data_IF_957303544897
#
_entry.id   IF_957303544897
#
_cell.length_a   1.000
_cell.length_b   1.000
_cell.length_c   1.000
_cell.angle_alpha   90.00
_cell.angle_beta   90.00
_cell.angle_gamma   90.00
#
_symmetry.space_group_name_H-M   'P 1'
#
loop_
_entity.id
_entity.type
_entity.pdbx_description
1 polymer ?
#
# COMPACT_ATOMS: atom_id res chain seq x y z
N UNK A 1 -5.23 1.42 -17.66
CA UNK A 1 -6.72 1.82 -17.47
C UNK A 1 -7.26 3.00 -16.76
N UNK A 2 -8.68 3.24 -16.23
CA UNK A 2 -8.83 4.21 -15.75
C UNK A 2 -8.57 4.42 -14.18
N UNK A 3 -7.86 5.59 -13.84
CA UNK A 3 -7.26 5.37 -11.89
C UNK A 3 -8.94 6.06 -11.64
N UNK A 4 -9.80 6.12 -12.01
CA UNK A 4 -11.16 6.85 -11.29
C UNK A 4 -12.15 5.12 -11.05
N UNK A 5 -11.46 4.13 -12.06
CA UNK A 5 -12.19 2.94 -11.77
C UNK A 5 -11.30 2.26 -10.28
N UNK A 6 -10.40 1.98 -10.65
CA UNK A 6 -9.18 1.92 -9.58
C UNK A 6 -9.70 2.71 -8.15
N UNK A 7 -9.84 3.62 -7.81
CA UNK A 7 -10.23 4.66 -6.67
C UNK A 7 -11.65 3.92 -6.05
N UNK A 8 -12.45 3.83 -7.13
CA UNK A 8 -13.81 3.12 -6.55
C UNK A 8 -13.64 1.74 -6.23
N UNK A 9 -12.80 0.71 -6.32
CA UNK A 9 -12.58 -0.39 -6.24
C UNK A 9 -11.53 -0.44 -4.73
N UNK A 10 -10.63 0.12 -4.85
CA UNK A 10 -10.05 0.44 -3.41
C UNK A 10 -10.95 0.74 -2.62
N UNK A 11 -11.96 1.62 -2.93
CA UNK A 11 -12.91 2.70 -1.59
C UNK A 11 -13.33 1.45 -0.74
N UNK A 12 -14.54 0.45 -2.02
CA UNK A 12 -15.03 -0.66 -1.63
C UNK A 12 -14.13 -1.91 -0.75
N UNK A 13 -12.75 -2.03 -1.48
CA UNK A 13 -11.74 -2.82 -0.49
C UNK A 13 -11.44 -2.53 0.73
N UNK A 14 -11.22 -1.40 0.68
CA UNK A 14 -11.32 -0.89 1.96
C UNK A 14 -12.38 -1.04 3.35
N UNK A 15 -13.48 -1.08 2.59
CA UNK A 15 -14.92 -0.76 3.60
C UNK A 15 -14.72 -2.54 4.08
N UNK A 16 -14.29 -3.35 3.18
CA UNK A 16 -14.36 -4.98 3.34
C UNK A 16 -13.22 -5.72 4.38
N UNK A 17 -11.83 -5.01 4.14
CA UNK A 17 -10.95 -5.37 4.79
C UNK A 17 -10.60 -5.39 6.14
N UNK A 18 -9.89 -5.80 6.62
CA UNK A 18 -9.63 -5.75 7.81
C UNK A 18 -8.77 -4.56 7.75
N UNK A 19 -7.85 -4.42 7.29
CA UNK A 19 -6.75 -3.35 7.05
C UNK A 19 -6.01 -4.01 5.62
N UNK A 20 -5.83 -3.04 4.75
CA UNK A 20 -5.48 -3.26 3.54
C UNK A 20 -3.46 -2.43 3.62
N UNK A 21 -2.87 -3.74 3.79
CA UNK A 21 -1.69 -3.48 3.90
C UNK A 21 -0.79 -3.47 2.48
N UNK A 22 -0.19 -2.41 2.03
CA UNK A 22 0.52 -2.08 0.38
C UNK A 22 2.28 -2.23 0.66
N UNK A 23 2.65 -3.72 0.44
CA UNK A 23 3.98 -3.97 0.43
C UNK A 23 5.04 -3.74 -0.68
N UNK A 24 5.80 -2.55 -0.69
CA UNK A 24 6.01 -2.21 -1.98
C UNK A 24 8.02 -2.02 -2.09
N UNK A 25 8.41 -3.07 -2.55
CA UNK A 25 10.02 -2.29 -2.69
C UNK A 25 10.65 -1.39 -2.91
N UNK A 26 10.12 -1.16 -3.96
CA UNK A 26 10.42 0.42 -4.39
C UNK A 26 10.31 1.37 -3.36
N UNK A 27 9.49 1.29 -2.44
CA UNK A 27 9.40 2.55 -1.14
C UNK A 27 10.53 2.64 -0.29
N UNK A 28 11.64 1.93 -1.13
CA UNK A 28 12.85 2.19 -0.01
C UNK A 28 13.99 3.12 -0.89
N UNK A 29 13.73 3.18 -1.80
CA UNK A 29 14.33 4.10 -3.43
C UNK A 29 14.32 5.45 -2.61
N UNK A 30 15.91 5.94 -2.63
CA UNK A 30 15.69 7.16 -2.59
C UNK A 30 15.24 7.90 -3.54
N UNK A 31 14.42 9.08 -3.37
CA UNK A 31 13.59 9.92 -4.37
C UNK A 31 12.45 9.47 -4.86
N UNK A 32 11.62 8.12 -4.57
CA UNK A 32 10.96 7.24 -4.94
C UNK A 32 9.53 7.82 -4.66
N UNK A 33 8.79 8.51 -5.18
CA UNK A 33 7.15 9.00 -5.62
C UNK A 33 6.50 8.30 -6.02
N UNK A 34 4.84 7.84 -5.34
CA UNK A 34 4.02 7.52 -6.05
C UNK A 34 3.13 7.57 -7.17
N UNK A 35 3.91 8.38 -8.11
CA UNK A 35 3.37 9.44 -9.31
C UNK A 35 2.55 8.28 -10.23
N UNK A 36 2.63 7.47 -10.46
CA UNK A 36 1.85 6.46 -11.59
C UNK A 36 0.28 6.78 -11.20
N UNK A 37 -0.45 7.05 -12.10
CA UNK A 37 -1.96 7.82 -11.67
C UNK A 37 -2.72 6.48 -10.82
N UNK A 38 -2.73 5.37 -10.91
CA UNK A 38 -2.90 4.33 -10.50
C UNK A 38 -2.79 4.02 -8.92
N UNK A 39 -1.02 4.19 -8.72
CA UNK A 39 -0.66 4.30 -7.46
C UNK A 39 -1.03 5.31 -6.64
N UNK A 40 -1.39 6.80 -7.08
CA UNK A 40 -2.02 7.77 -6.61
C UNK A 40 -3.54 8.10 -6.21
N UNK A 41 -4.03 7.21 -7.06
CA UNK A 41 -5.40 6.74 -6.73
C UNK A 41 -5.60 5.74 -5.56
N UNK A 42 -4.72 4.51 -5.29
CA UNK A 42 -5.27 3.56 -4.50
C UNK A 42 -4.57 4.25 -2.92
N UNK A 43 -3.92 5.11 -2.50
CA UNK A 43 -2.84 5.26 -1.78
C UNK A 43 -3.71 5.95 -0.62
N UNK A 44 -5.52 6.88 -1.12
CA UNK A 44 -5.88 7.29 0.03
C UNK A 44 -6.75 5.96 0.81
N UNK A 45 -6.55 4.37 -0.12
CA UNK A 45 -7.65 3.75 0.71
C UNK A 45 -6.55 2.52 1.35
N UNK A 46 -5.17 2.99 1.49
CA UNK A 46 -4.47 2.27 1.98
C UNK A 46 -4.26 2.34 3.55
N UNK A 47 -4.39 1.64 4.25
CA UNK A 47 -3.85 1.72 5.63
C UNK A 47 -2.29 1.78 5.76
N UNK A 48 -1.64 0.80 5.76
CA UNK A 48 -0.27 0.88 5.61
C UNK A 48 0.35 0.77 4.49
N UNK A 49 1.31 1.74 3.90
CA UNK A 49 2.22 1.67 2.93
C UNK A 49 3.70 0.84 3.49
N UNK A 50 3.89 0.13 3.34
CA UNK A 50 5.14 -0.42 3.95
C UNK A 50 6.40 -1.09 3.26
N UNK A 51 7.54 -0.89 3.46
CA UNK A 51 9.19 -1.29 2.38
C UNK A 51 8.63 -2.90 2.76
N UNK A 52 9.29 -3.49 1.00
CA UNK A 52 9.30 -5.16 0.91
C UNK A 52 10.58 -5.63 0.87
N UNK A 53 11.90 -4.38 0.54
CA UNK A 53 13.12 -5.02 0.01
C UNK A 53 14.08 -5.95 0.71
N UNK A 54 13.90 -6.04 1.99
CA UNK A 54 14.76 -6.98 2.59
C UNK A 54 14.16 -7.47 3.62
N UNK A 55 15.11 -8.83 4.50
CA UNK A 55 14.24 -9.30 5.74
C UNK A 55 13.65 -8.44 7.07
N UNK A 56 14.52 -7.52 7.14
CA UNK A 56 14.13 -6.46 8.06
C UNK A 56 13.26 -5.49 7.69
N UNK A 57 12.60 -5.54 6.19
CA UNK A 57 11.33 -4.69 6.25
C UNK A 57 10.29 -5.65 5.90
N UNK A 58 10.52 -7.18 5.80
CA UNK A 58 9.31 -8.64 5.94
C UNK A 58 9.24 -8.09 7.86
N UNK A 59 10.26 -8.06 8.74
CA UNK A 59 9.91 -8.01 9.97
C UNK A 59 9.17 -6.92 10.49
N UNK A 60 9.18 -5.40 9.76
CA UNK A 60 8.52 -4.67 10.08
C UNK A 60 7.13 -4.98 9.77
N UNK A 61 7.27 -5.53 8.33
CA UNK A 61 5.60 -5.87 8.19
C UNK A 61 4.82 -7.31 8.76
N UNK A 62 5.47 -8.11 9.75
CA UNK A 62 5.38 -8.91 10.68
C UNK A 62 4.46 -7.98 11.59
N UNK A 63 5.22 -7.10 12.28
CA UNK A 63 5.09 -6.11 13.33
C UNK A 63 3.71 -5.31 12.70
N UNK A 64 3.49 -5.05 11.94
CA UNK A 64 1.78 -3.95 10.89
C UNK A 64 1.17 -4.76 10.96
N UNK A 65 1.39 -6.23 10.54
CA UNK A 65 -0.05 -7.09 10.49
C UNK A 65 -0.44 -7.75 12.33
N UNK A 66 0.65 -7.76 12.56
CA UNK A 66 0.18 -8.30 14.14
C UNK A 66 0.06 -7.30 15.23
N UNK A 67 -0.55 -6.50 14.88
CA UNK A 67 -1.55 -5.29 15.32
C UNK A 67 -2.52 -5.42 15.35
N UNK A 68 -3.19 -6.17 16.72
CA UNK A 68 -4.58 -6.18 16.53
C UNK A 68 -4.77 -7.16 16.01
#
# INVERSE_FOLDING_TARGET
GDPEVLAEQMQRLQRVAFRVVWVNPLKVTPGYAPLARGMAAALPYVDDFVEGHSIQALEHLTRVISRD
#
